data_IF_375490537638
#
_entry.id   IF_375490537638
#
_cell.length_a   1.000
_cell.length_b   1.000
_cell.length_c   1.000
_cell.angle_alpha   90.00
_cell.angle_beta   90.00
_cell.angle_gamma   90.00
#
_symmetry.space_group_name_H-M   'P 1'
#
loop_
_entity.id
_entity.type
_entity.pdbx_description
1 polymer ?
#
# COMPACT_ATOMS: atom_id res chain seq x y z
N UNK A 1 -4.66 -8.80 0.73
CA UNK A 1 -5.36 -7.12 1.87
C UNK A 1 -4.05 -7.07 1.44
N UNK A 2 -4.22 -5.52 1.56
CA UNK A 2 -3.18 -4.77 2.00
C UNK A 2 -3.94 -3.14 2.14
N UNK A 3 -3.29 -2.09 2.60
CA UNK A 3 -3.50 -0.56 2.77
C UNK A 3 -2.21 -0.32 2.58
N UNK A 4 -1.89 0.83 1.85
CA UNK A 4 -1.55 2.54 1.73
C UNK A 4 -2.04 3.13 3.06
N UNK A 5 -1.04 4.06 4.22
CA UNK A 5 -1.07 4.93 4.85
C UNK A 5 -0.16 5.90 4.88
N UNK A 6 -0.41 6.92 5.45
CA UNK A 6 0.83 8.07 5.60
C UNK A 6 1.21 8.07 6.91
N UNK A 7 2.14 7.77 7.17
CA UNK A 7 2.32 7.74 8.77
C UNK A 7 2.03 9.13 9.50
N UNK A 8 1.70 9.37 11.21
CA UNK A 8 1.36 10.44 11.54
C UNK A 8 2.85 10.64 11.91
N UNK A 9 3.98 10.39 11.91
CA UNK A 9 5.17 10.41 12.53
C UNK A 9 5.79 12.07 11.65
N UNK A 10 6.74 12.55 12.28
CA UNK A 10 7.12 14.14 11.66
C UNK A 10 7.58 13.48 9.84
N UNK A 11 7.87 12.51 9.97
CA UNK A 11 8.52 11.81 8.44
C UNK A 11 7.39 11.85 7.28
N UNK A 12 5.92 12.05 7.87
CA UNK A 12 4.87 12.02 7.08
C UNK A 12 5.00 11.10 6.02
N UNK A 13 5.91 9.91 5.68
CA UNK A 13 5.77 9.08 5.04
C UNK A 13 4.67 8.20 4.62
N UNK A 14 4.25 7.65 3.10
CA UNK A 14 3.64 6.72 2.46
C UNK A 14 4.13 5.03 3.32
N UNK A 15 3.58 4.49 3.53
CA UNK A 15 3.75 2.98 3.84
C UNK A 15 2.85 2.11 3.42
N UNK A 16 3.16 1.20 2.74
CA UNK A 16 2.32 -0.23 2.70
C UNK A 16 2.57 -1.39 3.72
N UNK A 17 1.36 -2.22 4.33
CA UNK A 17 1.10 -2.98 4.92
C UNK A 17 0.54 -4.49 4.22
N UNK A 18 0.75 -5.30 3.96
CA UNK A 18 0.39 -6.33 3.29
C UNK A 18 -0.46 -7.23 4.69
N UNK A 19 -0.91 -6.85 5.23
CA UNK A 19 -2.18 -7.89 5.66
C UNK A 19 -2.02 -9.35 5.49
N UNK A 20 -1.95 -9.99 4.38
CA UNK A 20 -1.98 -10.96 4.23
C UNK A 20 -0.25 -12.02 4.14
N UNK A 21 0.76 -11.06 4.92
CA UNK A 21 2.32 -11.62 5.19
C UNK A 21 2.29 -10.78 6.18
N UNK A 22 1.56 -10.88 7.14
CA UNK A 22 1.62 -10.57 8.78
C UNK A 22 1.90 -12.15 9.11
N UNK A 23 2.51 -12.18 10.36
CA UNK A 23 2.51 -12.71 11.33
C UNK A 23 2.33 -12.69 12.94
N UNK A 24 1.56 -13.36 13.77
CA UNK A 24 1.21 -12.83 15.14
C UNK A 24 2.69 -12.11 16.13
N UNK A 25 3.74 -12.43 15.35
CA UNK A 25 4.80 -11.36 16.12
C UNK A 25 5.07 -9.80 15.45
N UNK A 26 4.67 -9.47 14.29
CA UNK A 26 4.71 -8.12 13.94
C UNK A 26 3.21 -7.87 13.81
N UNK A 27 2.31 -8.54 13.53
CA UNK A 27 0.52 -7.97 13.40
C UNK A 27 0.53 -6.80 14.23
N UNK A 28 0.63 -6.83 15.63
CA UNK A 28 -0.22 -6.06 16.48
C UNK A 28 0.59 -4.61 16.23
N UNK A 29 2.31 -4.80 16.03
CA UNK A 29 2.60 -3.31 15.64
C UNK A 29 1.97 -2.58 14.28
N UNK A 30 2.22 -3.53 13.20
CA UNK A 30 1.79 -3.39 11.56
C UNK A 30 0.31 -2.56 11.67
N UNK A 31 -0.69 -3.11 12.61
CA UNK A 31 -2.20 -2.96 12.77
C UNK A 31 -1.86 -1.42 13.70
N UNK A 32 -1.20 -1.43 14.53
CA UNK A 32 -1.02 0.12 15.14
C UNK A 32 -0.49 1.06 14.64
N UNK A 33 0.38 0.93 13.63
CA UNK A 33 0.90 1.86 12.76
C UNK A 33 -0.16 2.00 11.75
N UNK A 34 -0.88 1.65 11.29
CA UNK A 34 -1.53 1.68 10.48
C UNK A 34 -3.03 2.57 10.74
N UNK A 35 -3.36 2.24 12.02
CA UNK A 35 -4.19 2.81 12.70
C UNK A 35 -3.84 4.02 13.27
N UNK A 36 -2.49 4.48 13.53
CA UNK A 36 -1.97 5.50 13.88
C UNK A 36 -2.39 6.62 12.79
N UNK A 37 -2.00 5.93 11.48
CA UNK A 37 -1.55 6.71 10.13
C UNK A 37 -2.66 7.16 9.65
N UNK A 38 -2.47 8.21 8.65
CA UNK A 38 -3.65 8.37 7.56
C UNK A 38 -4.06 7.64 6.84
N UNK A 39 -5.49 6.82 6.20
CA UNK A 39 -5.38 6.15 5.62
C UNK A 39 -5.47 7.04 3.84
N UNK A 40 -4.79 5.82 3.02
CA UNK A 40 -4.69 6.67 1.38
C UNK A 40 -5.20 5.62 0.80
N UNK A 41 -5.14 4.53 0.68
CA UNK A 41 -6.19 3.32 -0.56
C UNK A 41 -6.01 1.95 0.14
N UNK A 42 -6.46 1.59 0.29
CA UNK A 42 -6.45 0.10 0.60
C UNK A 42 -7.27 -1.43 -0.46
N UNK A 43 -7.06 -2.30 -0.74
CA UNK A 43 -7.64 -3.44 -1.71
C UNK A 43 -7.12 -4.62 -1.66
N UNK A 44 -7.37 -5.61 -2.20
CA UNK A 44 -6.90 -6.77 -2.39
C UNK A 44 -6.07 -6.93 -3.84
N UNK A 45 -4.95 -7.98 -3.87
CA UNK A 45 -4.36 -8.28 -4.61
C UNK A 45 -4.69 -10.06 -4.96
N UNK A 46 -4.67 -10.40 -6.00
CA UNK A 46 -5.25 -11.85 -6.33
C UNK A 46 -3.66 -12.23 -5.75
N UNK A 47 -3.41 -13.81 -5.77
CA UNK A 47 -2.43 -14.53 -5.70
C UNK A 47 -1.42 -14.51 -6.93
N UNK A 48 -2.45 -15.21 -8.26
CA UNK A 48 -1.58 -14.75 -9.44
C UNK A 48 -1.04 -13.60 -10.15
N UNK A 49 -1.63 -12.60 -9.37
CA UNK A 49 -0.69 -11.54 -9.63
C UNK A 49 -0.11 -10.67 -8.66
N UNK A 50 0.00 -11.02 -7.87
CA UNK A 50 1.12 -10.80 -6.34
C UNK A 50 2.34 -9.94 -6.70
N UNK A 51 3.15 -11.16 -7.50
CA UNK A 51 4.04 -10.19 -7.67
C UNK A 51 4.21 -8.48 -8.48
N UNK A 52 3.54 -8.44 -9.48
CA UNK A 52 3.48 -7.25 -10.50
C UNK A 52 2.47 -5.95 -9.74
N UNK A 53 1.35 -6.35 -9.18
CA UNK A 53 0.61 -5.69 -7.91
C UNK A 53 1.62 -5.29 -6.49
N UNK A 54 2.48 -5.55 -5.88
CA UNK A 54 3.12 -5.39 -5.35
C UNK A 54 4.55 -4.46 -5.91
N UNK A 55 4.82 -4.68 -6.68
CA UNK A 55 5.48 -3.97 -8.18
C UNK A 55 5.19 -2.28 -7.96
N UNK A 56 3.47 -2.46 -8.85
CA UNK A 56 3.11 -1.09 -8.70
C UNK A 56 2.84 -0.14 -7.69
N UNK A 57 2.16 -1.00 -6.34
CA UNK A 57 2.26 -0.44 -5.18
C UNK A 57 3.47 0.10 -4.57
N UNK A 58 4.91 -0.52 -5.13
CA UNK A 58 5.58 -0.18 -4.50
C UNK A 58 6.33 1.15 -5.28
N UNK A 59 6.42 1.17 -6.82
CA UNK A 59 6.08 2.42 -7.23
C UNK A 59 5.43 3.34 -6.67
N UNK A 60 4.34 2.96 -6.90
CA UNK A 60 3.11 4.37 -6.05
C UNK A 60 3.58 4.77 -4.86
N UNK A 61 3.70 4.04 -3.67
CA UNK A 61 4.71 4.48 -2.62
C UNK A 61 5.72 5.42 -2.68
N UNK A 62 7.21 4.57 -3.83
CA UNK A 62 8.37 5.79 -4.25
C UNK A 62 7.72 7.28 -4.45
N UNK A 63 6.89 7.56 -5.48
CA UNK A 63 6.20 8.46 -5.68
C UNK A 63 5.54 9.06 -5.21
N UNK A 64 4.61 8.78 -4.14
CA UNK A 64 4.19 9.75 -3.13
C UNK A 64 5.07 9.98 -2.33
N UNK A 65 6.29 9.66 -1.68
CA UNK A 65 6.59 10.00 -0.94
C UNK A 65 8.45 10.94 -1.59
N UNK A 66 8.15 10.83 -2.95
CA UNK A 66 8.95 11.40 -3.55
C UNK A 66 8.23 13.15 -4.07
N UNK A 67 7.01 12.89 -3.72
CA UNK A 67 6.29 14.59 -3.19
C UNK A 67 5.37 14.54 -4.83
N UNK A 68 5.45 13.66 -5.80
CA UNK A 68 5.10 13.64 -7.05
C UNK A 68 3.70 13.49 -7.01
N UNK A 69 2.75 14.30 -7.94
CA UNK A 69 1.23 13.97 -7.97
C UNK A 69 0.92 12.97 -8.51
N UNK A 70 0.85 12.08 -7.59
CA UNK A 70 0.19 10.54 -7.56
C UNK A 70 -1.20 10.53 -6.54
N UNK A 71 -1.91 9.74 -6.87
CA UNK A 71 -3.52 10.26 -6.13
C UNK A 71 -4.11 8.52 -6.29
N UNK A 72 -5.10 7.98 -5.86
CA UNK A 72 -5.47 6.68 -5.81
C UNK A 72 -6.33 6.36 -6.86
N UNK A 73 -6.56 7.31 -7.76
CA UNK A 73 -7.25 6.80 -9.18
C UNK A 73 -6.14 5.86 -9.63
N UNK A 74 -5.34 6.95 -10.06
CA UNK A 74 -3.91 6.42 -10.92
C UNK A 74 -3.98 4.29 -10.44
N UNK A 75 -3.64 5.07 -8.97
CA UNK A 75 -2.69 3.43 -8.52
C UNK A 75 -3.93 2.06 -8.82
N UNK A 76 -5.75 2.66 -8.64
CA UNK A 76 -6.58 1.75 -9.21
C UNK A 76 -6.57 1.07 -10.53
N UNK A 77 -5.92 2.53 -11.67
CA UNK A 77 -6.26 2.01 -12.77
C UNK A 77 -4.54 0.91 -12.70
N UNK A 78 -4.14 1.45 -12.61
CA UNK A 78 -2.73 0.21 -12.32
C UNK A 78 -3.06 -1.10 -12.07
N UNK A 79 -3.34 -1.68 -11.12
CA UNK A 79 -3.78 -2.15 -10.56
C UNK A 79 -4.91 -3.00 -11.27
N UNK A 80 -6.25 -2.32 -12.10
CA UNK A 80 -6.94 -2.78 -12.99
C UNK A 80 -6.24 -3.06 -14.14
N UNK A 81 -5.62 -2.54 -14.87
CA UNK A 81 -4.77 -3.28 -15.56
C UNK A 81 -3.98 -4.56 -15.65
N UNK A 82 -3.20 -4.86 -14.54
CA UNK A 82 -2.72 -6.26 -13.89
C UNK A 82 -4.14 -7.41 -14.03
N UNK A 83 -4.82 -7.00 -13.35
CA UNK A 83 -6.13 -7.91 -13.31
C UNK A 83 -6.79 -8.16 -14.67
N UNK A 84 -6.64 -7.80 -15.76
CA UNK A 84 -6.84 -7.79 -16.90
C UNK A 84 -6.05 -8.50 -18.03
N UNK A 85 -4.78 -8.87 -17.72
CA UNK A 85 -3.81 -9.34 -18.54
C UNK A 85 -3.95 -11.27 -17.91
#
# INVERSE_FOLDING_TARGET
MFEIYREADYGRRYRVVYFTELNEHNKEQEISRAMAGEHFYDGFIAERHKEQAKRVIAEAVRRLNAGERFDAAQLEAGLAEIERE
#
